data_IF_486677898370
#
_entry.id   IF_486677898370
#
_cell.length_a   1.000
_cell.length_b   1.000
_cell.length_c   1.000
_cell.angle_alpha   90.00
_cell.angle_beta   90.00
_cell.angle_gamma   90.00
#
_symmetry.space_group_name_H-M   'P 1'
#
loop_
_entity.id
_entity.type
_entity.pdbx_description
1 polymer ?
#
# COMPACT_ATOMS: atom_id res chain seq x y z
N UNK A 1 3.04 -20.76 -10.77
CA UNK A 1 3.01 -19.22 -9.57
C UNK A 1 1.47 -18.95 -9.29
N UNK A 2 0.66 -19.35 -9.82
CA UNK A 2 -1.22 -19.15 -9.53
C UNK A 2 -1.46 -17.96 -10.14
N UNK A 3 -0.87 -17.51 -11.66
CA UNK A 3 -0.86 -16.53 -11.96
C UNK A 3 -2.11 -16.64 -13.46
N UNK A 4 -1.93 -17.98 -13.94
CA UNK A 4 -2.48 -17.95 -15.52
C UNK A 4 -2.22 -17.30 -16.39
N UNK A 5 -3.68 -16.36 -16.75
CA UNK A 5 -3.43 -15.57 -18.14
C UNK A 5 -3.39 -14.75 -17.60
N UNK A 6 -3.19 -13.81 -16.40
CA UNK A 6 -2.63 -12.84 -15.87
C UNK A 6 -1.40 -12.14 -15.64
N UNK A 7 -0.27 -13.55 -16.09
CA UNK A 7 0.94 -13.22 -15.99
C UNK A 7 1.49 -12.52 -16.80
N UNK A 8 1.95 -11.55 -16.09
CA UNK A 8 3.05 -10.25 -16.79
C UNK A 8 2.15 -9.02 -17.19
N UNK A 9 0.86 -9.14 -16.59
CA UNK A 9 0.05 -8.24 -16.84
C UNK A 9 -0.51 -7.68 -15.10
N UNK A 10 -0.45 -8.36 -13.93
CA UNK A 10 0.03 -7.64 -12.55
C UNK A 10 0.91 -8.09 -11.56
N UNK A 11 1.32 -7.56 -10.57
CA UNK A 11 2.00 -7.73 -9.70
C UNK A 11 0.48 -8.09 -8.24
N UNK A 12 1.79 -9.07 -7.22
CA UNK A 12 0.59 -8.86 -5.86
C UNK A 12 1.27 -8.35 -4.89
N UNK A 13 1.02 -7.99 -3.93
CA UNK A 13 1.12 -7.90 -2.63
C UNK A 13 0.55 -8.40 -1.52
N UNK A 14 0.51 -9.31 -1.00
CA UNK A 14 -0.18 -9.98 0.25
C UNK A 14 0.15 -9.46 1.36
N UNK A 15 -0.82 -9.21 2.18
CA UNK A 15 -1.26 -8.43 3.46
C UNK A 15 -1.58 -9.53 4.53
N UNK A 16 -0.95 -10.97 4.37
CA UNK A 16 -1.36 -12.16 5.39
C UNK A 16 -0.59 -12.12 6.46
N UNK A 17 -0.82 -12.61 7.50
CA UNK A 17 -0.42 -13.32 8.66
C UNK A 17 -0.05 -12.14 9.69
N UNK A 18 1.17 -12.09 9.83
CA UNK A 18 2.40 -11.16 11.08
C UNK A 18 2.20 -10.01 10.22
N UNK A 19 1.62 -8.90 9.82
CA UNK A 19 1.30 -7.93 8.57
C UNK A 19 0.51 -6.31 9.46
N UNK A 20 1.45 -5.45 9.84
CA UNK A 20 0.43 -4.46 10.29
C UNK A 20 0.91 -2.76 9.56
N UNK A 21 0.56 -2.32 10.95
CA UNK A 21 0.85 -0.52 9.96
C UNK A 21 2.32 -0.22 9.87
N UNK A 22 2.71 -0.61 10.06
CA UNK A 22 4.53 -0.20 9.58
C UNK A 22 4.43 -0.94 7.97
N UNK A 23 4.40 -2.22 8.33
CA UNK A 23 4.60 -2.83 6.86
C UNK A 23 3.72 -2.19 5.66
N UNK A 24 2.56 -2.22 5.92
CA UNK A 24 1.72 -2.07 4.95
C UNK A 24 2.38 0.00 4.27
N UNK A 25 2.74 0.64 5.64
CA UNK A 25 3.41 2.15 5.24
C UNK A 25 4.63 1.96 4.10
N UNK A 26 5.15 1.21 4.74
CA UNK A 26 6.86 0.65 4.09
C UNK A 26 6.46 0.29 2.69
N UNK A 27 5.38 -0.61 2.74
CA UNK A 27 5.57 -1.13 0.90
C UNK A 27 5.14 -0.37 0.05
N UNK A 28 4.12 1.11 0.73
CA UNK A 28 3.35 1.71 -0.06
C UNK A 28 4.77 2.69 -0.70
N UNK A 29 5.39 2.91 -0.03
CA UNK A 29 6.84 4.17 0.22
C UNK A 29 7.73 3.64 -0.64
N UNK A 30 7.81 1.77 -0.72
CA UNK A 30 8.97 1.57 -1.49
C UNK A 30 8.13 1.05 -2.79
N UNK A 31 6.30 0.82 -2.89
CA UNK A 31 6.01 0.67 -4.26
C UNK A 31 6.00 2.05 -5.40
N UNK A 32 5.78 3.53 -4.62
CA UNK A 32 6.11 4.68 -5.04
C UNK A 32 7.39 4.60 -5.61
N UNK A 33 8.52 4.08 -4.82
CA UNK A 33 10.35 4.03 -5.55
C UNK A 33 10.46 3.21 -6.67
N UNK A 34 9.75 2.31 -7.04
CA UNK A 34 9.79 1.02 -7.88
C UNK A 34 9.18 1.97 -9.07
N UNK A 35 7.70 2.46 -8.67
CA UNK A 35 7.01 2.79 -9.83
C UNK A 35 7.81 3.87 -10.66
N UNK A 36 8.18 4.99 -9.64
CA UNK A 36 8.94 6.07 -10.31
C UNK A 36 10.49 5.31 -11.08
N UNK A 37 10.65 4.48 -10.59
CA UNK A 37 12.32 4.17 -11.66
C UNK A 37 11.54 2.81 -12.82
N UNK A 38 10.81 2.61 -12.59
CA UNK A 38 10.29 1.49 -13.59
C UNK A 38 9.12 1.91 -14.45
N UNK A 39 8.54 3.16 -14.15
CA UNK A 39 6.99 3.92 -14.70
C UNK A 39 7.58 4.13 -16.64
N UNK A 40 9.03 4.40 -16.94
CA UNK A 40 9.08 4.44 -18.18
C UNK A 40 8.50 6.00 -18.59
N UNK A 41 8.62 6.64 -17.72
CA UNK A 41 8.17 8.12 -17.64
C UNK A 41 6.95 8.79 -17.18
N UNK A 42 6.17 8.11 -17.10
CA UNK A 42 5.21 8.11 -16.15
C UNK A 42 6.02 8.81 -14.91
N UNK A 43 5.46 9.75 -14.85
CA UNK A 43 5.31 10.88 -13.42
C UNK A 43 4.36 10.27 -12.53
N UNK A 44 5.45 9.77 -10.95
CA UNK A 44 4.68 9.16 -9.69
C UNK A 44 4.83 10.40 -9.09
N UNK A 45 4.03 10.64 -8.09
CA UNK A 45 3.77 11.83 -6.80
C UNK A 45 4.37 10.87 -5.57
N UNK A 46 5.45 11.29 -5.09
CA UNK A 46 5.78 10.48 -4.22
C UNK A 46 4.57 11.25 -2.61
N UNK A 47 4.20 10.12 -1.57
CA UNK A 47 3.32 10.06 -0.63
C UNK A 47 2.01 10.21 -1.09
N UNK A 48 1.82 10.26 -1.98
CA UNK A 48 0.09 10.01 -2.77
C UNK A 48 -0.44 8.88 -2.17
N UNK A 49 0.01 7.73 -2.43
CA UNK A 49 -0.40 6.05 -1.68
C UNK A 49 -0.06 6.49 -0.17
N UNK A 50 0.94 6.79 0.06
CA UNK A 50 1.60 6.64 1.59
C UNK A 50 0.53 7.64 2.33
N UNK A 51 0.04 8.68 2.06
CA UNK A 51 -1.08 9.48 2.96
C UNK A 51 -2.07 8.93 2.33
N UNK A 52 -2.94 8.58 1.78
CA UNK A 52 -4.32 7.77 1.81
C UNK A 52 -4.14 6.72 2.81
N UNK A 53 -3.08 5.65 3.16
CA UNK A 53 -3.17 4.86 4.06
C UNK A 53 -3.01 4.95 5.15
N UNK A 54 -2.09 6.38 5.44
CA UNK A 54 -1.83 7.05 6.86
C UNK A 54 -3.59 7.40 7.37
N UNK A 55 -4.27 7.92 6.30
CA UNK A 55 -5.55 8.55 6.58
C UNK A 55 -6.79 7.30 6.71
N UNK A 56 -6.51 6.10 6.09
CA UNK A 56 -7.41 5.40 6.69
C UNK A 56 -7.33 4.88 7.90
N UNK A 57 -5.68 4.59 8.40
CA UNK A 57 -5.50 4.06 9.21
C UNK A 57 -5.93 5.11 11.08
N UNK A 58 -5.64 6.22 10.81
CA UNK A 58 -6.02 7.58 11.62
C UNK A 58 -7.58 7.59 11.80
N UNK A 59 -8.66 6.97 10.61
CA UNK A 59 -9.93 6.98 10.38
C UNK A 59 -10.06 5.90 11.70
N UNK A 60 -9.58 4.82 11.20
CA UNK A 60 -10.23 3.70 12.08
C UNK A 60 -9.36 3.70 13.16
N UNK A 61 -8.50 4.16 14.25
CA UNK A 61 -8.08 4.18 15.27
C UNK A 61 -8.93 5.43 16.35
N UNK A 62 -9.64 6.36 15.45
CA UNK A 62 -10.85 6.84 15.54
C UNK A 62 -11.97 6.47 16.33
N UNK A 63 -12.41 5.73 15.11
CA UNK A 63 -13.36 4.87 15.46
C UNK A 63 -13.21 3.77 16.48
N UNK A 64 -12.32 3.45 17.06
CA UNK A 64 -11.67 2.65 18.11
C UNK A 64 -11.87 2.55 18.94
N UNK A 65 -11.33 4.04 19.40
CA UNK A 65 -10.99 5.22 20.17
C UNK A 65 -12.19 5.32 20.78
N UNK A 66 -13.50 5.73 19.80
CA UNK A 66 -15.08 6.28 20.05
C UNK A 66 -15.66 4.92 20.44
N UNK A 67 -15.55 3.98 19.97
CA UNK A 67 -16.17 2.75 20.23
C UNK A 67 -15.97 1.93 21.67
N UNK A 68 -14.67 2.33 22.30
CA UNK A 68 -14.63 2.04 23.50
C UNK A 68 -14.66 2.89 25.01
N UNK A 69 -14.94 4.25 24.53
CA UNK A 69 -15.83 4.67 25.86
C UNK A 69 -17.73 5.05 25.69
#
# INVERSE_FOLDING_TARGET
>A
NGQGEMKGKLFRIAHLGYYDYLDTIAILGALEQVLARAGGGRHVEFGGGLRAAQAVYAEAEARQAAAAQ
#
